data_IF_504163557512
#
_entry.id   IF_504163557512
#
_cell.length_a   1.000
_cell.length_b   1.000
_cell.length_c   1.000
_cell.angle_alpha   90.00
_cell.angle_beta   90.00
_cell.angle_gamma   90.00
#
_symmetry.space_group_name_H-M   'P 1'
#
loop_
_entity.id
_entity.type
_entity.pdbx_description
1 polymer ?
#
# COMPACT_ATOMS: atom_id res chain seq x y z
N UNK A 1 -1.83 -2.35 -63.35
CA UNK A 1 -0.94 -1.88 -62.36
C UNK A 1 -2.00 -1.84 -61.06
N UNK A 2 -1.80 -2.65 -60.27
CA UNK A 2 -3.03 -2.72 -59.08
C UNK A 2 -2.41 -2.70 -57.85
N UNK A 3 -2.96 -1.53 -57.24
CA UNK A 3 -2.09 -1.16 -56.07
C UNK A 3 -2.81 -2.02 -55.16
N UNK A 4 -1.73 -2.93 -54.25
CA UNK A 4 -2.61 -3.57 -52.96
C UNK A 4 -2.37 -2.29 -51.58
N UNK A 5 -3.40 -2.61 -51.17
CA UNK A 5 -3.64 -1.83 -50.09
C UNK A 5 -2.84 -2.43 -49.11
N UNK A 6 -1.94 -1.64 -48.01
CA UNK A 6 -1.69 -1.86 -46.24
C UNK A 6 -2.40 -2.82 -45.56
N UNK A 7 -2.29 -4.26 -45.20
CA UNK A 7 -3.79 -4.72 -44.13
C UNK A 7 -3.20 -4.19 -43.05
N UNK A 8 -3.89 -3.71 -42.06
CA UNK A 8 -4.04 -3.22 -40.44
C UNK A 8 -2.88 -4.14 -40.01
N UNK A 9 -2.00 -3.32 -39.14
CA UNK A 9 -1.09 -4.19 -38.37
C UNK A 9 -2.18 -4.60 -37.10
N UNK A 10 -1.64 -5.67 -36.57
CA UNK A 10 -2.31 -5.97 -35.44
C UNK A 10 -2.06 -5.32 -34.52
N UNK A 11 -2.90 -4.75 -33.35
CA UNK A 11 -2.97 -3.74 -32.26
C UNK A 11 -2.62 -5.14 -30.82
N UNK A 12 -1.28 -5.10 -30.88
CA UNK A 12 -0.83 -5.62 -29.51
C UNK A 12 -1.81 -5.73 -28.47
N UNK A 13 -2.25 -7.04 -28.30
CA UNK A 13 -3.36 -7.42 -27.18
C UNK A 13 -3.17 -6.71 -25.66
N UNK A 14 -3.51 -5.82 -25.46
CA UNK A 14 -2.99 -5.49 -23.78
C UNK A 14 -2.86 -6.93 -23.36
N UNK A 15 -2.20 -7.35 -22.52
CA UNK A 15 -1.91 -8.27 -21.43
C UNK A 15 -3.48 -7.95 -20.72
N UNK A 16 -4.16 -8.92 -20.40
CA UNK A 16 -5.02 -9.11 -19.30
C UNK A 16 -4.81 -8.93 -17.66
N UNK A 17 -5.05 -9.03 -16.84
CA UNK A 17 -4.70 -8.39 -16.16
C UNK A 17 -4.58 -10.15 -15.18
N UNK A 18 -4.65 -10.88 -15.79
CA UNK A 18 -4.03 -12.18 -15.47
C UNK A 18 -3.20 -12.87 -16.13
N UNK A 19 -2.90 -12.35 -17.21
CA UNK A 19 -1.85 -12.45 -18.11
C UNK A 19 -0.58 -12.06 -17.33
N UNK A 20 -0.83 -10.58 -16.90
CA UNK A 20 0.60 -10.12 -16.19
C UNK A 20 0.84 -10.46 -14.63
N UNK A 21 -0.40 -11.24 -14.07
CA UNK A 21 -0.22 -11.88 -12.50
C UNK A 21 0.66 -13.22 -13.19
N UNK A 22 0.55 -13.90 -14.22
CA UNK A 22 0.09 -15.05 -14.53
C UNK A 22 2.09 -14.75 -14.89
N UNK A 23 2.33 -13.98 -15.79
CA UNK A 23 3.89 -14.19 -15.94
C UNK A 23 4.60 -13.28 -15.05
N UNK A 24 3.93 -12.81 -14.29
CA UNK A 24 4.90 -12.52 -12.51
C UNK A 24 5.20 -13.79 -11.44
N UNK A 25 4.05 -14.52 -12.14
CA UNK A 25 4.14 -16.06 -11.08
C UNK A 25 4.97 -16.73 -11.48
N UNK A 26 5.39 -16.90 -13.08
CA UNK A 26 5.79 -17.72 -13.79
C UNK A 26 7.69 -17.16 -13.41
N UNK A 27 7.49 -16.07 -13.43
CA UNK A 27 9.00 -14.95 -13.03
C UNK A 27 9.83 -15.11 -11.93
N UNK A 28 9.09 -16.53 -11.10
CA UNK A 28 9.40 -16.69 -9.39
C UNK A 28 11.01 -17.53 -8.99
N UNK A 29 11.86 -16.88 -8.52
CA UNK A 29 13.08 -17.60 -7.91
C UNK A 29 12.21 -18.60 -6.94
N UNK A 30 11.93 -20.20 -7.01
CA UNK A 30 11.72 -20.99 -5.92
C UNK A 30 12.67 -20.70 -5.07
N UNK A 31 12.21 -20.27 -4.00
CA UNK A 31 12.38 -20.30 -2.55
C UNK A 31 12.51 -21.96 -1.89
N UNK A 32 13.83 -21.97 -1.12
CA UNK A 32 13.85 -23.61 -1.42
C UNK A 32 13.74 -23.12 0.38
N UNK A 33 12.49 -24.46 0.55
CA UNK A 33 11.92 -24.92 1.64
C UNK A 33 13.28 -25.33 2.46
N UNK A 34 13.57 -24.94 3.61
CA UNK A 34 13.97 -25.25 4.41
C UNK A 34 15.69 -25.34 4.74
N UNK A 35 16.15 -24.55 5.77
CA UNK A 35 17.38 -24.98 6.60
C UNK A 35 17.23 -23.88 7.65
N UNK A 36 16.49 -23.96 8.92
CA UNK A 36 17.16 -22.85 9.99
C UNK A 36 18.49 -24.05 10.76
N UNK A 37 19.35 -24.10 10.37
CA UNK A 37 20.66 -24.60 10.99
C UNK A 37 20.50 -23.84 12.60
N UNK A 38 20.15 -24.58 13.64
CA UNK A 38 20.54 -24.18 14.62
C UNK A 38 22.14 -23.63 15.15
N UNK A 39 22.08 -22.74 15.71
CA UNK A 39 23.36 -22.12 16.24
C UNK A 39 23.24 -21.76 17.94
N UNK A 40 23.44 -22.76 18.47
CA UNK A 40 24.00 -22.79 19.94
C UNK A 40 24.10 -21.73 20.89
N UNK A 41 23.36 -22.03 22.00
CA UNK A 41 23.47 -21.56 23.38
C UNK A 41 25.32 -21.11 24.07
N UNK A 42 25.78 -20.07 24.31
CA UNK A 42 26.73 -19.78 25.50
C UNK A 42 26.79 -18.02 25.43
N UNK A 43 26.66 -17.36 26.35
CA UNK A 43 27.27 -16.88 27.12
C UNK A 43 26.31 -16.24 28.22
N UNK A 44 26.44 -16.17 29.41
CA UNK A 44 26.90 -15.33 30.92
C UNK A 44 27.35 -13.81 30.48
N UNK A 45 27.51 -13.06 31.61
CA UNK A 45 26.41 -12.54 32.78
C UNK A 45 27.12 -10.82 32.77
N UNK A 46 26.41 -9.82 33.38
CA UNK A 46 27.16 -8.75 33.95
C UNK A 46 26.07 -7.98 34.42
N UNK A 47 25.09 -8.01 35.71
CA UNK A 47 25.84 -7.25 37.00
C UNK A 47 25.02 -5.59 36.94
N UNK A 48 23.67 -5.00 37.56
CA UNK A 48 23.64 -4.20 38.03
C UNK A 48 24.47 -3.73 39.13
N UNK A 49 24.33 -2.23 38.79
CA UNK A 49 24.22 -1.90 40.68
C UNK A 49 23.17 -1.38 40.57
N UNK A 50 22.49 -0.91 41.77
CA UNK A 50 21.32 -0.33 42.53
C UNK A 50 22.05 1.26 43.49
N UNK A 51 20.81 2.15 43.84
CA UNK A 51 20.88 3.40 44.25
C UNK A 51 19.92 4.57 43.72
N UNK A 52 19.82 5.49 44.54
CA UNK A 52 19.14 4.78 46.29
C UNK A 52 18.55 6.72 46.50
N UNK A 53 16.88 6.41 46.41
CA UNK A 53 16.37 7.87 47.80
C UNK A 53 17.24 9.46 47.16
N UNK A 54 16.14 10.64 47.57
CA UNK A 54 14.66 10.38 47.76
C UNK A 54 14.46 12.32 47.67
N UNK A 55 12.92 12.02 47.70
CA UNK A 55 12.43 13.58 48.11
C UNK A 55 12.57 15.06 47.55
N UNK A 56 12.09 15.63 47.14
CA UNK A 56 10.92 17.06 47.80
C UNK A 56 10.15 17.48 46.77
N UNK A 57 9.08 17.82 47.43
CA UNK A 57 7.83 18.57 46.73
C UNK A 57 7.74 19.81 46.03
N UNK A 58 6.60 20.49 45.24
CA UNK A 58 6.03 21.25 44.77
C UNK A 58 6.24 23.02 44.78
N UNK A 59 5.66 23.93 44.41
CA UNK A 59 4.70 23.90 43.56
C UNK A 59 4.43 24.72 42.64
N UNK A 60 2.91 24.44 42.03
CA UNK A 60 2.32 24.66 40.34
C UNK A 60 2.64 26.19 39.87
N UNK A 61 2.85 26.05 38.73
CA UNK A 61 2.78 27.56 37.78
C UNK A 61 1.93 27.03 36.32
N UNK A 62 0.75 27.95 36.42
CA UNK A 62 0.01 27.76 35.36
C UNK A 62 0.57 28.41 33.89
N UNK A 63 0.21 27.90 33.21
CA UNK A 63 1.05 28.38 31.79
C UNK A 63 0.31 27.57 30.23
N UNK A 64 -0.54 28.01 29.91
CA UNK A 64 -1.34 27.19 28.54
C UNK A 64 -1.06 28.46 27.55
N UNK A 65 0.26 27.72 26.75
CA UNK A 65 0.00 27.16 25.12
C UNK A 65 1.12 26.05 24.94
N UNK A 66 0.98 25.34 23.97
CA UNK A 66 -0.18 25.66 22.55
C UNK A 66 0.56 24.81 21.98
N UNK A 67 0.11 23.89 21.86
CA UNK A 67 0.95 23.20 20.45
C UNK A 67 0.33 21.56 20.59
N UNK A 68 -0.98 21.27 20.21
CA UNK A 68 -1.31 20.12 19.76
C UNK A 68 -0.19 19.11 18.99
N UNK A 69 0.25 18.18 18.91
CA UNK A 69 1.24 17.57 18.06
C UNK A 69 0.06 16.25 17.70
N UNK A 70 -0.24 16.38 16.73
CA UNK A 70 -1.31 15.44 16.00
C UNK A 70 -0.54 14.69 14.89
N UNK A 71 0.03 13.24 15.56
CA UNK A 71 0.34 11.98 15.15
C UNK A 71 -0.50 11.60 14.68
N UNK A 72 -1.07 12.02 13.46
CA UNK A 72 -1.98 11.08 12.32
C UNK A 72 -0.86 9.70 12.35
N UNK A 73 -1.75 8.10 13.14
CA UNK A 73 -1.41 7.34 13.25
C UNK A 73 -2.17 6.70 11.86
N UNK A 74 -0.68 5.89 11.27
CA UNK A 74 -1.06 5.57 10.19
C UNK A 74 -1.72 4.29 9.37
N UNK A 75 -3.03 4.78 9.01
CA UNK A 75 -4.37 3.70 9.10
C UNK A 75 -3.63 2.32 7.89
N UNK A 76 -3.03 2.04 7.96
CA UNK A 76 -2.42 0.58 7.40
C UNK A 76 -2.80 -0.20 8.66
N UNK A 77 -3.94 -1.57 7.84
CA UNK A 77 -4.26 -3.00 8.54
C UNK A 77 -2.88 -3.49 8.94
N UNK A 78 -2.58 -3.46 10.50
CA UNK A 78 -1.38 -4.44 10.96
C UNK A 78 -1.30 -6.09 10.68
N UNK A 79 -0.27 -6.47 10.46
CA UNK A 79 -0.37 -8.04 9.99
C UNK A 79 -0.19 -9.05 11.30
N UNK A 80 -0.29 -8.08 12.66
CA UNK A 80 0.14 -8.31 13.37
C UNK A 80 -0.89 -9.35 14.46
N UNK A 81 -0.75 -10.66 15.01
CA UNK A 81 -1.93 -11.37 15.99
C UNK A 81 -2.14 -11.34 16.74
N UNK A 82 -2.99 -12.29 17.73
CA UNK A 82 -3.74 -12.06 18.59
C UNK A 82 -3.72 -11.65 20.31
N UNK A 83 -4.37 -11.05 20.66
CA UNK A 83 -4.55 -10.88 21.93
C UNK A 83 -6.07 -11.83 22.56
N UNK A 84 -5.86 -12.44 23.62
CA UNK A 84 -7.21 -13.18 24.41
C UNK A 84 -8.08 -12.45 24.83
N UNK A 85 -9.39 -12.72 24.55
CA UNK A 85 -10.57 -12.25 25.21
C UNK A 85 -11.26 -10.88 25.15
N UNK A 86 -12.20 -10.52 24.70
CA UNK A 86 -13.02 -9.43 24.83
C UNK A 86 -13.88 -9.00 23.89
N UNK A 87 -14.94 -8.63 23.98
CA UNK A 87 -16.45 -8.23 23.18
C UNK A 87 -16.07 -7.65 21.92
N UNK A 88 -16.76 -8.05 20.56
CA UNK A 88 -16.60 -7.61 19.04
C UNK A 88 -17.26 -6.38 19.40
N UNK A 89 -16.42 -5.40 19.36
CA UNK A 89 -16.71 -3.88 18.92
C UNK A 89 -15.80 -4.03 17.44
N UNK A 90 -15.14 -3.62 16.33
CA UNK A 90 -13.88 -3.69 15.60
C UNK A 90 -13.40 -2.43 15.65
N UNK A 91 -12.05 -3.48 15.76
CA UNK A 91 -11.15 -2.15 15.73
C UNK A 91 -9.78 -3.17 16.21
N UNK A 92 -8.78 -3.37 15.13
CA UNK A 92 -7.38 -4.22 15.01
C UNK A 92 -7.61 -5.73 15.38
N UNK A 93 -8.41 -6.57 14.81
CA UNK A 93 -8.17 -7.81 14.31
C UNK A 93 -7.56 -8.53 13.04
N UNK A 94 -6.31 -8.78 12.98
CA UNK A 94 -5.55 -9.67 11.62
C UNK A 94 -6.50 -9.94 11.38
N UNK A 95 -7.21 -10.21 9.77
CA UNK A 95 -8.16 -10.89 9.02
C UNK A 95 -7.61 -12.07 9.10
N UNK A 96 -7.66 -13.54 9.72
CA UNK A 96 -6.72 -14.68 9.73
C UNK A 96 -6.75 -14.77 8.14
N UNK A 97 -5.46 -15.84 7.85
CA UNK A 97 -5.32 -15.80 6.16
C UNK A 97 -6.30 -16.82 5.45
N UNK A 98 -7.19 -17.64 6.53
CA UNK A 98 -8.06 -18.79 6.15
C UNK A 98 -9.30 -17.29 5.69
N UNK A 99 -9.55 -16.56 6.24
CA UNK A 99 -10.62 -15.50 5.56
C UNK A 99 -9.76 -14.94 4.56
N UNK A 100 -8.79 -14.65 4.51
CA UNK A 100 -8.40 -14.35 2.76
C UNK A 100 -8.65 -15.20 1.95
N UNK A 101 -8.01 -16.54 1.73
CA UNK A 101 -8.62 -17.54 0.84
C UNK A 101 -9.87 -16.94 0.48
N UNK A 102 -10.55 -17.45 1.26
CA UNK A 102 -12.03 -16.63 0.77
C UNK A 102 -12.58 -15.22 0.19
N UNK A 103 -11.68 -14.27 0.45
CA UNK A 103 -12.00 -12.72 -0.01
C UNK A 103 -11.48 -13.37 -1.67
N UNK A 104 -10.05 -14.08 -1.71
CA UNK A 104 -9.46 -13.88 -3.03
C UNK A 104 -10.01 -14.59 -4.18
N UNK A 105 -10.93 -15.63 -2.90
CA UNK A 105 -11.74 -16.94 -4.66
C UNK A 105 -12.80 -16.06 -4.28
N UNK A 106 -13.58 -15.36 -3.97
CA UNK A 106 -14.74 -14.75 -4.08
C UNK A 106 -14.39 -13.70 -5.73
N UNK A 107 -14.94 -14.48 -6.74
CA UNK A 107 -14.71 -13.84 -8.04
C UNK A 107 -15.16 -12.69 -8.44
N UNK A 108 -16.68 -12.07 -7.78
CA UNK A 108 -16.96 -10.30 -7.99
C UNK A 108 -15.92 -9.48 -7.56
N UNK A 109 -15.18 -10.22 -6.21
CA UNK A 109 -14.40 -9.34 -5.54
C UNK A 109 -13.42 -8.81 -6.31
N UNK A 110 -13.09 -10.37 -7.11
CA UNK A 110 -11.59 -10.20 -8.25
C UNK A 110 -11.89 -9.49 -9.23
N UNK A 111 -13.45 -9.22 -9.76
CA UNK A 111 -13.56 -9.03 -10.82
C UNK A 111 -13.77 -7.40 -11.06
N UNK A 112 -14.63 -6.57 -9.49
CA UNK A 112 -14.02 -5.00 -9.48
C UNK A 112 -13.22 -5.01 -8.90
N UNK A 113 -12.26 -5.52 -8.32
CA UNK A 113 -10.54 -5.53 -7.74
C UNK A 113 -9.78 -4.73 -9.27
N UNK A 114 -10.24 -5.47 -10.23
CA UNK A 114 -9.48 -5.46 -11.95
C UNK A 114 -9.93 -4.27 -12.37
N UNK A 115 -11.14 -4.41 -12.13
CA UNK A 115 -11.81 -3.24 -13.09
C UNK A 115 -10.90 -1.35 -12.62
N UNK A 116 -10.96 -1.56 -11.79
CA UNK A 116 -10.43 -0.23 -10.87
C UNK A 116 -9.10 -0.06 -10.57
N UNK A 117 -8.08 -0.82 -11.30
CA UNK A 117 -7.04 -0.52 -11.63
C UNK A 117 -6.69 -0.25 -13.29
N UNK A 118 -6.29 0.90 -12.74
CA UNK A 118 -5.68 1.19 -14.42
C UNK A 118 -4.59 0.59 -14.92
N UNK A 119 -4.48 -0.29 -15.55
CA UNK A 119 -3.05 -0.64 -16.05
C UNK A 119 -2.37 0.32 -16.97
N UNK A 120 -0.98 0.31 -16.87
CA UNK A 120 0.17 0.46 -17.36
C UNK A 120 1.46 -0.13 -17.70
N UNK A 121 2.25 0.17 -18.73
CA UNK A 121 3.50 -0.40 -18.60
C UNK A 121 4.34 -0.93 -17.05
N UNK A 122 4.94 -1.91 -17.38
CA UNK A 122 5.81 -2.86 -16.00
C UNK A 122 6.47 -2.15 -15.09
N UNK A 123 6.68 -0.95 -15.52
CA UNK A 123 7.57 -0.22 -14.53
C UNK A 123 6.67 0.99 -14.14
N UNK A 124 5.90 1.55 -14.51
CA UNK A 124 5.06 2.28 -14.27
C UNK A 124 3.98 2.11 -12.88
N UNK A 125 3.24 3.15 -12.33
CA UNK A 125 2.20 3.35 -11.12
C UNK A 125 1.25 2.79 -11.79
N UNK A 126 0.39 1.31 -11.34
CA UNK A 126 -1.12 1.14 -11.94
C UNK A 126 -1.75 2.21 -11.27
N UNK A 127 -2.62 2.92 -11.56
CA UNK A 127 -3.75 3.65 -10.74
C UNK A 127 -4.73 2.91 -9.84
N UNK A 128 -5.45 3.36 -8.64
CA UNK A 128 -6.40 2.52 -8.25
C UNK A 128 -7.75 3.75 -8.58
N UNK A 129 -8.84 3.41 -9.12
CA UNK A 129 -9.85 4.04 -9.59
C UNK A 129 -11.03 4.03 -8.51
N UNK A 130 -10.80 3.65 -7.62
CA UNK A 130 -12.17 3.24 -6.80
C UNK A 130 -12.18 4.22 -5.75
N UNK A 131 -12.40 3.97 -4.19
CA UNK A 131 -12.56 4.97 -2.96
C UNK A 131 -11.16 4.67 -2.63
N UNK A 132 -11.13 6.38 -1.84
CA UNK A 132 -9.06 6.21 -1.60
C UNK A 132 -9.27 7.19 -0.47
N UNK A 133 -8.68 6.70 0.69
CA UNK A 133 -8.70 7.18 2.36
C UNK A 133 -7.74 8.39 1.99
N UNK A 134 -8.05 8.86 3.63
CA UNK A 134 -7.26 10.23 3.99
C UNK A 134 -5.84 10.10 3.85
N UNK A 135 -5.40 9.20 4.13
CA UNK A 135 -3.64 8.43 3.54
C UNK A 135 -3.65 8.19 2.11
N UNK A 136 -4.17 8.37 1.07
CA UNK A 136 -3.96 8.26 -0.59
C UNK A 136 -4.53 6.66 -0.58
N UNK A 137 -4.56 5.80 0.41
CA UNK A 137 -4.93 4.30 -0.43
C UNK A 137 -6.07 4.05 -0.78
N UNK A 138 -5.94 2.85 -1.40
CA UNK A 138 -6.74 2.60 -2.12
C UNK A 138 -8.05 1.68 -1.68
N UNK A 139 -9.10 1.74 -1.39
CA UNK A 139 -10.23 0.91 -0.34
C UNK A 139 -10.93 0.09 -1.46
N UNK A 140 -10.97 -1.31 -0.77
CA UNK A 140 -11.62 -2.39 -1.18
C UNK A 140 -13.35 -2.68 -0.50
N UNK A 141 -14.37 -3.08 -1.06
CA UNK A 141 -14.99 -3.73 -0.24
C UNK A 141 -15.04 -5.06 -0.65
N UNK A 142 -14.57 -6.24 0.19
CA UNK A 142 -14.06 -7.55 -0.82
C UNK A 142 -15.01 -8.45 0.76
N UNK A 143 -15.19 -9.31 -0.71
CA UNK A 143 -16.62 -9.82 -0.15
C UNK A 143 -16.56 -11.39 0.00
N UNK A 144 -17.38 -12.19 0.48
CA UNK A 144 -16.31 -14.22 0.73
C UNK A 144 -18.18 -14.77 0.28
N UNK A 145 -18.70 -15.66 0.44
CA UNK A 145 -19.29 -16.74 -0.01
C UNK A 145 -20.46 -16.76 1.15
N UNK A 146 -19.81 -17.05 2.63
CA UNK A 146 -20.56 -16.61 3.82
C UNK A 146 -20.04 -15.52 4.61
N UNK A 147 -20.92 -14.93 5.90
CA UNK A 147 -20.35 -14.00 6.39
C UNK A 147 -20.54 -12.54 5.45
N UNK A 148 -20.09 -11.70 6.85
CA UNK A 148 -19.83 -10.29 6.05
C UNK A 148 -19.01 -9.89 4.96
N UNK A 149 -19.13 -8.55 4.20
CA UNK A 149 -18.09 -7.89 3.55
C UNK A 149 -17.16 -7.45 4.48
N UNK A 150 -15.96 -7.36 4.27
CA UNK A 150 -14.97 -6.14 4.78
C UNK A 150 -14.80 -5.20 3.82
N UNK A 151 -13.97 -4.07 4.55
CA UNK A 151 -13.18 -3.19 3.56
C UNK A 151 -11.68 -3.04 3.73
N UNK A 152 -10.88 -3.42 2.89
CA UNK A 152 -9.56 -3.85 3.15
C UNK A 152 -8.90 -2.50 2.14
N UNK A 153 -7.47 -2.35 2.37
CA UNK A 153 -6.31 -1.76 1.72
C UNK A 153 -6.36 -2.25 -0.05
N UNK A 154 -6.61 -1.97 -0.83
CA UNK A 154 -6.28 -1.74 -1.77
C UNK A 154 -5.44 -3.09 -2.49
N UNK A 155 -3.99 -2.24 -1.98
CA UNK A 155 -2.81 -3.25 -2.46
C UNK A 155 -2.65 -4.31 -1.52
N UNK A 156 -3.12 -4.08 -0.22
CA UNK A 156 -3.22 -5.13 0.04
C UNK A 156 -3.82 -6.44 -0.21
N UNK A 157 -5.03 -6.28 -0.63
CA UNK A 157 -5.74 -7.16 -1.42
C UNK A 157 -5.23 -8.04 -3.11
N UNK A 158 -4.35 -6.84 -3.58
CA UNK A 158 -3.68 -7.11 -4.75
C UNK A 158 -2.28 -8.09 -4.57
N UNK A 159 -1.57 -7.40 -3.56
CA UNK A 159 -0.37 -7.94 -3.10
C UNK A 159 -0.32 -9.75 -2.93
N UNK A 160 -1.83 -9.54 -2.00
CA UNK A 160 -2.02 -11.45 -2.02
C UNK A 160 -2.64 -12.00 -2.64
N UNK A 161 -3.40 -11.55 -3.80
CA UNK A 161 -3.96 -12.23 -4.79
C UNK A 161 -2.80 -12.44 -5.79
N UNK A 162 -1.96 -11.86 -5.63
CA UNK A 162 -0.43 -12.11 -6.69
C UNK A 162 0.67 -12.78 -5.96
N UNK A 163 0.57 -13.05 -4.54
CA UNK A 163 1.34 -14.01 -3.59
C UNK A 163 0.59 -14.93 -2.75
N UNK A 164 -0.49 -15.24 -3.19
CA UNK A 164 -1.26 -15.83 -1.83
C UNK A 164 -1.60 -15.05 -0.56
N UNK A 165 -2.27 -15.33 0.54
CA UNK A 165 -2.45 -15.11 1.59
C UNK A 165 -1.33 -14.95 2.27
N UNK A 166 -1.07 -14.03 3.43
CA UNK A 166 -0.07 -13.78 3.80
C UNK A 166 -0.37 -14.83 4.95
N UNK A 167 0.76 -15.71 5.68
CA UNK A 167 0.25 -16.30 7.04
C UNK A 167 1.21 -15.40 7.85
N UNK A 168 0.36 -15.08 9.08
CA UNK A 168 0.68 -14.55 10.10
C UNK A 168 1.93 -15.33 11.32
N UNK A 169 3.09 -14.59 11.33
CA UNK A 169 4.27 -15.19 11.99
C UNK A 169 4.02 -14.74 13.77
N UNK A 170 4.05 -15.48 14.48
CA UNK A 170 4.21 -14.93 16.01
C UNK A 170 5.54 -14.47 16.11
N UNK A 171 5.63 -12.84 16.33
CA UNK A 171 7.12 -12.14 16.25
C UNK A 171 6.69 -11.07 15.14
N UNK A 172 6.44 -11.35 14.03
CA UNK A 172 6.55 -10.28 12.84
C UNK A 172 5.82 -9.52 12.90
N UNK A 173 6.25 -8.03 12.45
CA UNK A 173 4.93 -7.13 11.92
C UNK A 173 5.72 -6.59 10.41
N UNK A 174 4.83 -7.42 9.91
CA UNK A 174 5.51 -7.20 8.20
C UNK A 174 3.93 -6.10 7.67
N UNK A 175 4.79 -5.16 6.78
CA UNK A 175 3.71 -4.65 5.68
C UNK A 175 3.98 -4.93 4.49
N UNK A 176 3.07 -4.78 3.13
CA UNK A 176 2.89 -4.16 2.05
C UNK A 176 3.75 -2.61 1.71
N UNK A 177 4.81 -2.10 1.24
CA UNK A 177 5.71 -1.58 1.31
C UNK A 177 5.55 -1.13 -0.04
N UNK A 178 5.41 0.56 -0.65
CA UNK A 178 5.76 0.56 -1.95
C UNK A 178 7.07 1.06 -2.37
N UNK A 179 7.52 0.63 -3.04
CA UNK A 179 8.97 1.04 -3.45
C UNK A 179 9.15 2.72 -4.57
N UNK A 180 7.75 2.45 -5.31
CA UNK A 180 7.44 4.04 -5.92
C UNK A 180 6.83 4.97 -5.01
N UNK A 181 6.48 5.46 -3.81
CA UNK A 181 6.11 5.87 -2.70
C UNK A 181 4.48 6.53 -3.56
N UNK A 182 4.06 5.65 -4.33
CA UNK A 182 2.76 6.23 -4.98
C UNK A 182 1.36 5.61 -4.15
N UNK A 183 0.57 6.14 -3.19
CA UNK A 183 0.06 5.31 -2.41
C UNK A 183 -1.14 4.53 -2.91
N UNK A 184 -1.80 4.39 -3.90
CA UNK A 184 -2.72 4.38 -5.01
C UNK A 184 -2.35 3.15 -6.19
N UNK A 185 -0.84 2.73 -6.05
CA UNK A 185 -0.26 1.82 -6.83
C UNK A 185 -1.03 0.85 -6.99
N UNK A 186 -1.02 -0.20 -7.68
CA UNK A 186 -1.51 -1.00 -7.57
C UNK A 186 -0.74 -2.39 -8.63
N UNK A 187 0.80 -2.13 -8.74
CA UNK A 187 1.43 -2.84 -9.73
C UNK A 187 2.41 -3.47 -8.56
N UNK A 188 2.08 -5.03 -9.06
CA UNK A 188 3.28 -5.89 -8.32
C UNK A 188 4.31 -5.74 -7.96
N UNK A 189 4.98 -4.96 -9.18
CA UNK A 189 6.60 -4.92 -8.99
C UNK A 189 7.05 -3.71 -8.29
N UNK A 190 6.30 -2.96 -7.58
CA UNK A 190 6.80 -1.86 -6.70
C UNK A 190 5.96 -1.90 -5.73
N UNK A 191 5.57 -3.13 -5.02
CA UNK A 191 5.52 -4.29 -3.92
C UNK A 191 6.70 -4.88 -3.33
N UNK A 192 6.60 -4.44 -1.88
CA UNK A 192 7.62 -5.04 -1.28
C UNK A 192 6.96 -5.74 -0.06
N UNK A 193 7.08 -6.90 0.79
CA UNK A 193 6.68 -7.73 1.80
C UNK A 193 7.95 -7.37 2.88
N UNK A 194 7.71 -6.18 3.87
CA UNK A 194 8.90 -6.10 4.34
C UNK A 194 8.14 -5.87 6.12
N UNK A 195 9.21 -5.53 7.31
CA UNK A 195 9.28 -5.10 8.44
C UNK A 195 8.71 -3.70 8.42
N UNK A 196 7.41 -3.11 9.09
CA UNK A 196 7.37 -2.43 9.52
C UNK A 196 8.57 -0.90 9.53
N UNK A 197 9.40 -1.43 10.48
CA UNK A 197 10.55 -0.97 11.21
C UNK A 197 10.88 -0.06 9.64
N UNK A 198 11.28 -1.09 8.90
CA UNK A 198 11.81 -0.75 7.53
C UNK A 198 11.02 -0.12 6.95
N UNK A 199 10.07 -0.13 6.27
CA UNK A 199 9.21 0.59 5.99
C UNK A 199 8.71 2.01 6.54
N UNK A 200 8.95 2.26 8.18
CA UNK A 200 9.43 3.82 8.52
C UNK A 200 10.89 4.75 8.01
N UNK A 201 11.55 3.17 8.24
CA UNK A 201 13.13 4.03 7.80
C UNK A 201 13.07 4.52 6.05
N UNK A 202 12.31 3.77 5.54
CA UNK A 202 12.68 4.32 3.87
C UNK A 202 11.91 5.37 3.92
N UNK A 203 10.43 5.34 4.62
CA UNK A 203 10.16 6.78 4.62
C UNK A 203 10.34 8.14 5.01
N UNK A 204 11.17 7.54 5.89
CA UNK A 204 12.18 8.73 6.70
C UNK A 204 13.38 9.53 5.87
N UNK A 205 13.88 7.96 4.79
CA UNK A 205 15.01 8.69 3.85
C UNK A 205 14.36 9.44 2.82
N UNK A 206 13.45 9.36 2.40
CA UNK A 206 12.55 9.26 1.18
C UNK A 206 11.72 10.63 1.11
N UNK A 207 10.87 11.12 2.36
CA UNK A 207 9.89 12.38 2.69
C UNK A 207 10.14 13.30 2.04
N UNK A 208 11.48 13.82 2.71
CA UNK A 208 12.58 14.88 1.87
C UNK A 208 13.27 15.11 0.83
N UNK A 209 13.13 14.18 -0.09
CA UNK A 209 13.35 14.41 -1.79
C UNK A 209 12.36 15.91 -2.23
N UNK A 210 12.77 16.09 -2.77
CA UNK A 210 11.84 17.09 -3.72
C UNK A 210 11.19 17.02 -5.03
N UNK A 211 11.54 15.79 -5.23
CA UNK A 211 10.58 14.95 -6.20
C UNK A 211 9.67 14.10 -6.02
N UNK A 212 8.91 13.47 -6.60
CA UNK A 212 8.21 12.05 -6.69
C UNK A 212 7.12 11.99 -6.30
N UNK A 213 5.70 11.43 -5.60
CA UNK A 213 5.04 11.00 -5.10
C UNK A 213 4.79 11.70 -3.36
N UNK A 214 5.81 11.57 -2.75
CA UNK A 214 5.71 12.47 -1.64
C UNK A 214 6.45 13.78 -1.32
N UNK A 215 6.48 14.82 -2.85
CA UNK A 215 7.02 16.14 -2.31
C UNK A 215 5.47 16.46 -2.73
N UNK A 216 4.42 16.10 -3.86
CA UNK A 216 3.17 16.72 -4.24
C UNK A 216 2.67 17.59 -2.70
N UNK A 217 2.25 18.68 -3.50
CA UNK A 217 1.85 19.24 -2.80
C UNK A 217 0.33 19.17 -1.87
N UNK A 218 -0.28 18.35 -2.63
CA UNK A 218 -1.63 18.04 -2.31
C UNK A 218 -1.59 16.95 -0.99
N UNK A 219 -0.32 16.92 -1.10
CA UNK A 219 -0.29 15.39 -0.09
C UNK A 219 -1.06 13.89 -0.85
N UNK A 220 -0.69 12.64 -0.39
CA UNK A 220 -1.05 11.29 -0.58
C UNK A 220 -2.41 11.14 -1.27
N UNK A 221 -3.21 11.75 -0.50
CA UNK A 221 -4.60 11.95 -0.76
C UNK A 221 -5.07 12.48 -1.84
N UNK A 222 -4.63 13.67 -1.70
CA UNK A 222 -5.08 14.48 -3.05
C UNK A 222 -4.43 14.30 -4.23
N UNK A 223 -3.41 13.96 -3.90
CA UNK A 223 -2.51 13.19 -5.11
C UNK A 223 -3.22 12.16 -5.90
N UNK A 224 -3.90 10.81 -5.36
CA UNK A 224 -4.40 9.79 -6.01
C UNK A 224 -5.85 10.33 -6.49
N UNK A 225 -6.17 11.04 -5.58
CA UNK A 225 -7.58 11.47 -6.10
C UNK A 225 -7.70 12.21 -7.70
N UNK A 226 -6.49 13.64 -7.41
CA UNK A 226 -6.20 14.37 -8.75
C UNK A 226 -6.26 12.91 -9.89
N UNK A 227 -5.26 11.96 -9.76
CA UNK A 227 -4.61 11.15 -10.80
C UNK A 227 -5.99 10.23 -11.27
N UNK A 228 -6.61 9.78 -10.34
CA UNK A 228 -7.63 9.05 -10.28
C UNK A 228 -8.97 9.95 -11.30
N UNK A 229 -9.13 11.43 -10.70
CA UNK A 229 -10.03 11.87 -11.95
C UNK A 229 -9.70 12.22 -13.11
N UNK A 230 -8.36 12.58 -13.32
CA UNK A 230 -7.55 12.85 -14.90
C UNK A 230 -7.76 11.36 -15.46
N UNK A 231 -7.78 10.29 -14.83
CA UNK A 231 -8.00 9.02 -15.93
C UNK A 231 -9.78 9.22 -16.43
N UNK A 232 -10.45 8.82 -15.27
CA UNK A 232 -11.74 8.90 -15.46
C UNK A 232 -12.18 9.54 -16.14
N UNK A 233 -12.23 11.23 -16.84
CA UNK A 233 -12.51 12.25 -17.13
C UNK A 233 -11.34 12.07 -18.92
N UNK A 234 -10.39 11.82 -18.74
CA UNK A 234 -9.65 11.32 -20.15
C UNK A 234 -10.91 10.08 -21.03
N UNK A 235 -10.87 9.37 -20.10
CA UNK A 235 -11.81 8.30 -20.60
C UNK A 235 -12.68 8.09 -20.69
N UNK A 236 -14.05 8.67 -20.15
CA UNK A 236 -15.11 9.47 -20.54
C UNK A 236 -15.15 10.28 -21.58
N UNK A 237 -13.98 10.83 -22.06
CA UNK A 237 -13.90 11.74 -23.17
C UNK A 237 -13.05 11.08 -23.94
N UNK A 238 -12.73 10.32 -23.83
CA UNK A 238 -11.79 9.69 -25.15
C UNK A 238 -10.50 10.31 -25.86
N UNK A 239 -9.82 10.72 -24.76
CA UNK A 239 -8.89 11.63 -24.94
C UNK A 239 -7.37 10.76 -24.51
N UNK A 240 -6.38 11.30 -24.73
CA UNK A 240 -5.06 10.77 -24.19
C UNK A 240 -5.10 10.72 -22.92
N UNK A 241 -5.28 9.58 -22.34
CA UNK A 241 -5.06 9.15 -20.67
C UNK A 241 -3.67 9.53 -20.05
N UNK A 242 -2.36 8.89 -21.08
CA UNK A 242 -1.49 9.31 -19.95
C UNK A 242 -0.49 10.52 -20.49
N UNK A 243 -1.08 10.92 -21.20
CA UNK A 243 -1.29 12.63 -21.00
C UNK A 243 -1.91 13.06 -19.77
N UNK A 244 -2.67 12.86 -19.50
CA UNK A 244 -3.89 13.50 -18.49
C UNK A 244 -3.57 12.89 -17.05
N UNK A 245 -3.10 12.05 -17.09
CA UNK A 245 -2.20 11.71 -15.72
C UNK A 245 -0.81 12.40 -16.03
N UNK A 246 -0.17 12.43 -16.93
CA UNK A 246 1.24 13.35 -16.50
C UNK A 246 0.85 14.64 -16.49
N UNK A 247 0.01 15.41 -16.91
CA UNK A 247 -0.92 17.10 -16.46
C UNK A 247 -0.88 16.57 -15.16
N UNK A 248 -1.93 16.01 -14.63
CA UNK A 248 -2.36 16.05 -12.97
C UNK A 248 -1.07 15.88 -12.32
N UNK A 249 0.16 14.83 -12.58
CA UNK A 249 1.33 15.08 -11.97
C UNK A 249 1.87 16.33 -11.41
N UNK A 250 2.12 16.63 -12.93
CA UNK A 250 2.95 18.16 -12.95
C UNK A 250 2.17 19.15 -12.30
N UNK A 251 0.84 19.07 -12.00
CA UNK A 251 -0.12 19.72 -11.49
C UNK A 251 0.03 19.50 -9.83
N UNK A 252 0.69 18.87 -9.39
CA UNK A 252 1.21 18.66 -8.06
C UNK A 252 2.47 19.08 -7.40
N UNK A 253 3.50 19.44 -8.41
CA UNK A 253 4.25 20.75 -8.34
C UNK A 253 4.67 21.69 -8.69
N UNK A 254 3.61 22.24 -9.44
CA UNK A 254 3.48 23.80 -9.58
C UNK A 254 3.67 24.41 -8.56
N UNK A 255 4.28 25.28 -8.20
CA UNK A 255 3.93 26.34 -6.93
C UNK A 255 2.60 27.01 -7.48
N UNK A 256 1.89 27.77 -6.71
CA UNK A 256 1.15 28.80 -6.81
C UNK A 256 1.57 29.64 -7.12
N UNK A 257 1.72 30.67 -8.15
CA UNK A 257 2.51 31.85 -8.15
C UNK A 257 1.53 32.71 -7.30
N UNK A 258 2.55 33.22 -6.39
CA UNK A 258 2.05 34.65 -5.22
C UNK A 258 1.46 34.90 -4.32
N UNK A 259 2.18 34.49 -2.80
CA UNK A 259 1.75 34.30 -2.09
C UNK A 259 3.60 34.59 -0.60
N UNK A 260 4.04 36.20 -1.59
CA UNK A 260 5.06 36.84 -0.96
C UNK A 260 4.60 37.74 -0.48
#
# INVERSE_FOLDING_TARGET
>A
MTRQSPRPGAVPTQLTFEDALSELAAKRPQTPAGEVAAADRSREGAERPAGGAASSAEPAARGSSGERAGSSETGQLTLSGVPAGGRERGRGGTVPSEIWRQLLDHTDTRRRYQARVYQREADRCWYWLGAVSDTGHGKLKASRAAGRSIVVTAHVYGWQLTHGPIAARAGEDLVIGHRCDEPSCQNPEHWELIPRARNGEDYRARRHRGTGPLADHRGAHGRAVAIREAIKTARDAGTDVEAAITAAIAAGYAQTPGLF
#
